data_IF_713400386537
#
_entry.id   IF_713400386537
#
_cell.length_a   1.000
_cell.length_b   1.000
_cell.length_c   1.000
_cell.angle_alpha   90.00
_cell.angle_beta   90.00
_cell.angle_gamma   90.00
#
_symmetry.space_group_name_H-M   'P 1'
#
loop_
_entity.id
_entity.type
_entity.pdbx_description
1 polymer ?
#
# COMPACT_ATOMS: atom_id res chain seq x y z
N UNK A 1 -24.64 2.37 -28.27
CA UNK A 1 -23.23 2.83 -27.85
C UNK A 1 -22.59 4.14 -27.95
N UNK A 2 -22.52 4.95 -28.66
CA UNK A 2 -21.59 6.18 -29.46
C UNK A 2 -22.68 7.27 -28.83
N UNK A 3 -24.00 7.14 -28.75
CA UNK A 3 -24.42 7.82 -28.12
C UNK A 3 -24.01 8.43 -26.61
N UNK A 4 -24.39 7.33 -26.02
CA UNK A 4 -23.80 7.12 -24.46
C UNK A 4 -22.13 8.13 -24.37
N UNK A 5 -22.01 7.48 -24.85
CA UNK A 5 -20.17 8.10 -24.86
C UNK A 5 -20.14 9.45 -25.45
N UNK A 6 -21.08 9.97 -26.21
CA UNK A 6 -20.39 11.05 -27.02
C UNK A 6 -21.21 12.47 -25.57
N UNK A 7 -22.16 11.62 -25.12
CA UNK A 7 -23.16 12.87 -23.61
C UNK A 7 -21.90 12.52 -22.71
N UNK A 8 -21.01 11.60 -22.42
CA UNK A 8 -20.13 11.56 -20.86
C UNK A 8 -19.18 12.43 -21.45
N UNK A 9 -18.75 12.70 -22.55
CA UNK A 9 -17.86 13.18 -22.77
C UNK A 9 -17.93 14.88 -22.85
N UNK A 10 -18.80 15.44 -23.52
CA UNK A 10 -19.37 16.50 -23.71
C UNK A 10 -19.53 16.80 -22.04
N UNK A 11 -19.94 16.20 -20.64
CA UNK A 11 -20.51 16.62 -19.77
C UNK A 11 -19.25 16.67 -18.79
N UNK A 12 -18.03 15.87 -19.18
CA UNK A 12 -16.73 15.22 -18.63
C UNK A 12 -15.84 17.02 -18.39
N UNK A 13 -16.31 17.54 -19.50
CA UNK A 13 -15.57 19.09 -20.04
C UNK A 13 -13.98 18.25 -20.75
N UNK A 14 -13.50 19.57 -20.65
CA UNK A 14 -12.02 19.23 -21.21
C UNK A 14 -11.30 18.87 -20.24
N UNK A 15 -10.59 17.93 -20.03
CA UNK A 15 -9.43 17.37 -18.81
C UNK A 15 -8.29 18.78 -19.16
N UNK A 16 -8.34 19.80 -18.17
CA UNK A 16 -7.18 20.21 -18.20
C UNK A 16 -6.05 19.52 -16.90
N UNK A 17 -4.65 19.14 -17.29
CA UNK A 17 -3.54 18.98 -17.25
C UNK A 17 -3.43 20.11 -16.36
N UNK A 18 -3.42 20.52 -14.76
CA UNK A 18 -2.80 21.54 -14.42
C UNK A 18 -1.43 20.68 -13.95
N UNK A 19 -0.44 21.09 -15.23
CA UNK A 19 0.66 20.82 -14.72
C UNK A 19 1.08 21.82 -13.64
N UNK A 20 1.57 21.52 -12.28
CA UNK A 20 1.76 22.52 -11.10
C UNK A 20 3.38 22.47 -11.13
N UNK A 21 3.76 22.91 -12.02
CA UNK A 21 5.12 23.05 -11.67
C UNK A 21 6.04 23.14 -10.43
N UNK A 22 7.18 22.57 -10.36
CA UNK A 22 7.72 22.51 -8.75
C UNK A 22 8.15 23.96 -8.88
N UNK A 23 7.69 24.35 -7.42
CA UNK A 23 8.49 25.91 -7.27
C UNK A 23 9.57 25.96 -6.03
N UNK A 24 10.41 26.92 -6.43
CA UNK A 24 11.69 27.24 -5.48
C UNK A 24 10.46 28.04 -4.01
N UNK A 25 11.73 28.61 -3.12
CA UNK A 25 11.14 28.64 -1.93
C UNK A 25 10.59 30.74 -2.57
N UNK A 26 10.99 30.86 -2.73
CA UNK A 26 10.56 32.41 -3.61
C UNK A 26 9.28 32.37 -4.46
N UNK A 27 8.96 30.89 -5.13
CA UNK A 27 7.65 31.03 -5.93
C UNK A 27 7.75 31.22 -7.59
N UNK A 28 8.96 31.14 -7.50
CA UNK A 28 9.63 30.52 -9.28
C UNK A 28 9.71 29.36 -9.69
N UNK A 29 9.46 29.22 -10.73
CA UNK A 29 9.27 28.28 -11.59
C UNK A 29 10.60 27.12 -11.66
N UNK A 30 10.58 25.98 -11.22
CA UNK A 30 12.04 25.23 -11.20
C UNK A 30 11.88 24.83 -12.83
N UNK A 31 12.71 24.82 -13.60
CA UNK A 31 12.90 23.94 -14.68
C UNK A 31 13.56 22.68 -14.91
N UNK A 32 14.36 22.85 -14.08
CA UNK A 32 15.90 21.86 -13.78
C UNK A 32 15.58 20.76 -13.36
N UNK A 33 15.57 19.56 -13.67
CA UNK A 33 15.37 17.86 -12.59
C UNK A 33 16.54 18.26 -11.34
N UNK A 34 17.57 18.54 -11.85
CA UNK A 34 18.40 19.11 -10.34
C UNK A 34 18.06 19.96 -9.16
N UNK A 35 17.44 20.95 -9.80
CA UNK A 35 16.89 21.95 -8.88
C UNK A 35 15.76 21.54 -8.19
N UNK A 36 14.96 20.74 -8.94
CA UNK A 36 13.90 20.13 -8.59
C UNK A 36 14.50 19.50 -7.42
N UNK A 37 15.34 18.13 -7.70
CA UNK A 37 15.43 17.49 -6.67
C UNK A 37 16.50 17.92 -5.11
N UNK A 38 17.16 19.18 -5.36
CA UNK A 38 17.79 19.78 -4.73
C UNK A 38 16.53 20.89 -3.46
N UNK A 39 15.36 21.00 -4.38
CA UNK A 39 14.13 21.54 -3.21
C UNK A 39 13.43 20.80 -2.86
N UNK A 40 13.16 19.51 -3.31
CA UNK A 40 12.30 18.48 -2.58
C UNK A 40 13.58 17.93 -1.30
N UNK A 41 14.72 17.84 -1.75
CA UNK A 41 15.95 17.45 -0.42
C UNK A 41 15.85 18.65 0.77
N UNK A 42 15.81 20.14 0.53
CA UNK A 42 15.25 21.04 1.28
C UNK A 42 14.25 20.77 2.18
N UNK A 43 12.91 20.85 1.09
CA UNK A 43 11.43 20.81 2.12
C UNK A 43 11.92 19.55 3.24
N UNK A 44 12.16 18.34 2.90
CA UNK A 44 12.43 17.58 3.64
C UNK A 44 12.97 17.44 4.78
N UNK A 45 14.52 18.12 4.64
CA UNK A 45 15.52 18.43 5.75
C UNK A 45 14.80 19.34 6.27
N UNK A 46 14.21 20.70 6.00
CA UNK A 46 13.38 21.65 7.02
C UNK A 46 12.54 20.91 7.99
N UNK A 47 11.01 20.00 7.07
CA UNK A 47 10.61 19.64 7.90
C UNK A 47 10.70 18.48 8.55
N UNK A 48 11.43 17.35 8.79
CA UNK A 48 11.43 15.87 9.30
C UNK A 48 12.74 16.34 10.34
N UNK A 49 13.64 17.70 10.36
CA UNK A 49 14.81 17.49 11.19
C UNK A 49 14.56 18.80 11.83
N UNK A 50 13.31 19.02 12.27
CA UNK A 50 12.77 20.22 13.07
C UNK A 50 12.96 19.98 14.34
N UNK A 51 13.87 20.84 15.25
CA UNK A 51 13.58 20.19 16.60
C UNK A 51 12.29 20.18 17.84
N UNK A 52 12.19 19.07 18.35
CA UNK A 52 10.76 19.24 19.26
C UNK A 52 10.18 20.66 19.49
N UNK A 53 9.06 21.02 19.46
CA UNK A 53 8.43 22.01 19.38
C UNK A 53 8.40 22.24 20.83
N UNK A 54 8.35 23.83 21.23
CA UNK A 54 8.92 24.39 22.82
C UNK A 54 7.58 23.98 23.59
N UNK A 55 6.25 24.38 22.99
CA UNK A 55 5.11 23.75 23.53
C UNK A 55 4.56 22.16 22.82
N UNK A 56 4.95 21.15 23.62
CA UNK A 56 4.82 19.74 23.19
C UNK A 56 2.30 19.93 22.97
N UNK A 57 2.11 19.15 22.11
CA UNK A 57 0.57 19.40 22.33
C UNK A 57 0.37 18.85 23.88
N UNK A 58 -0.90 19.02 24.49
CA UNK A 58 -1.34 18.97 25.49
C UNK A 58 -2.60 18.15 25.00
N UNK A 59 -2.02 17.21 24.84
CA UNK A 59 -2.63 15.38 24.25
C UNK A 59 -3.40 15.18 25.93
N UNK A 60 -4.54 15.61 25.79
CA UNK A 60 -5.67 14.99 26.67
C UNK A 60 -5.93 13.30 26.46
N UNK A 61 -5.83 12.57 27.31
CA UNK A 61 -6.05 11.09 27.63
C UNK A 61 -7.50 10.97 26.77
N UNK A 62 -7.22 10.01 25.66
CA UNK A 62 -8.59 9.54 25.77
C UNK A 62 -9.54 9.14 26.99
N UNK A 63 -10.91 9.96 26.58
CA UNK A 63 -11.79 9.88 27.77
C UNK A 63 -12.86 8.17 27.96
N UNK A 64 -12.12 7.56 26.74
CA UNK A 64 -12.62 6.35 26.65
C UNK A 64 -11.15 5.23 26.17
N UNK A 65 -10.94 4.48 27.08
CA UNK A 65 -9.92 3.45 26.46
C UNK A 65 -10.81 2.73 26.24
N UNK A 66 -10.63 2.04 24.44
CA UNK A 66 -11.06 0.85 24.17
C UNK A 66 -10.45 -0.27 24.26
N UNK A 67 -11.28 -1.61 25.08
CA UNK A 67 -10.65 -2.68 25.50
C UNK A 67 -10.70 -3.53 23.92
N UNK A 68 -9.56 -3.27 23.26
CA UNK A 68 -8.97 -3.88 22.56
C UNK A 68 -7.86 -4.92 23.16
N UNK A 69 -8.39 -6.15 22.37
CA UNK A 69 -7.53 -7.42 23.34
C UNK A 69 -5.88 -7.02 21.76
N UNK A 70 -4.77 -6.56 22.74
CA UNK A 70 -3.50 -6.32 21.78
C UNK A 70 -2.91 -7.92 22.79
N UNK A 71 -2.83 -8.57 22.44
CA UNK A 71 -2.76 -9.77 22.90
C UNK A 71 -2.02 -10.36 21.18
N UNK A 72 -1.37 -11.61 21.21
CA UNK A 72 -1.31 -12.06 19.82
C UNK A 72 -1.85 -12.97 19.44
N UNK A 73 -2.48 -12.96 18.30
CA UNK A 73 -3.46 -13.63 17.73
C UNK A 73 -3.38 -15.00 17.65
N UNK A 74 -5.04 -15.87 17.84
CA UNK A 74 -4.56 -17.25 18.51
C UNK A 74 -4.95 -17.71 16.93
N UNK A 75 -4.57 -19.37 16.65
CA UNK A 75 -4.50 -20.18 15.49
C UNK A 75 -6.35 -20.29 14.91
N UNK A 76 -7.34 -20.24 15.62
CA UNK A 76 -8.38 -19.97 15.59
C UNK A 76 -8.74 -18.99 14.99
N UNK A 77 -8.76 -17.56 15.51
CA UNK A 77 -8.79 -16.37 14.86
C UNK A 77 -8.51 -16.14 13.55
N UNK A 78 -7.18 -16.43 13.62
CA UNK A 78 -6.27 -16.25 11.69
C UNK A 78 -7.48 -17.33 10.90
N UNK A 79 -7.32 -18.72 11.25
CA UNK A 79 -8.03 -19.48 10.48
C UNK A 79 -9.37 -18.66 10.15
N UNK A 80 -10.71 -18.29 11.21
CA UNK A 80 -11.64 -17.67 10.79
C UNK A 80 -11.32 -16.24 9.82
N UNK A 81 -10.58 -15.65 10.36
CA UNK A 81 -10.37 -14.47 9.49
C UNK A 81 -9.92 -15.15 7.58
N UNK A 82 -9.18 -16.01 7.47
CA UNK A 82 -8.78 -16.91 6.43
C UNK A 82 -9.97 -17.43 5.97
N UNK A 83 -10.57 -17.91 6.32
CA UNK A 83 -12.38 -18.19 5.99
C UNK A 83 -13.04 -17.43 5.43
N UNK A 84 -13.21 -16.20 6.36
CA UNK A 84 -14.24 -14.78 5.70
C UNK A 84 -13.95 -14.30 4.62
N UNK A 85 -12.50 -14.15 4.51
CA UNK A 85 -11.65 -13.63 2.85
C UNK A 85 -12.63 -13.31 2.11
N UNK A 86 -12.76 -12.76 0.95
CA UNK A 86 -13.59 -12.56 0.13
C UNK A 86 -12.94 -13.04 -1.37
N UNK A 87 -13.70 -14.28 -2.11
CA UNK A 87 -12.73 -14.85 -3.34
C UNK A 87 -13.39 -13.73 -4.82
N UNK A 88 -12.42 -14.10 -5.67
CA UNK A 88 -12.33 -13.19 -6.63
C UNK A 88 -11.81 -11.39 -6.87
N UNK A 89 -11.17 -11.20 -5.87
CA UNK A 89 -10.83 -9.68 -5.51
C UNK A 89 -9.18 -9.64 -6.41
N UNK A 90 -8.54 -8.34 -7.21
CA UNK A 90 -7.85 -8.55 -7.54
C UNK A 90 -6.41 -8.92 -6.41
N UNK A 91 -5.09 -9.59 -6.75
CA UNK A 91 -4.08 -9.64 -5.43
C UNK A 91 -3.37 -8.11 -5.33
N UNK A 92 -2.74 -7.99 -4.50
CA UNK A 92 -2.11 -6.72 -4.01
C UNK A 92 -0.44 -6.84 -4.89
N UNK A 93 -0.01 -6.40 -4.49
CA UNK A 93 1.49 -6.18 -5.08
C UNK A 93 2.52 -7.54 -5.05
N UNK A 94 2.11 -7.83 -3.97
CA UNK A 94 2.31 -9.43 -3.49
C UNK A 94 2.21 -10.49 -4.87
N UNK A 95 0.77 -10.00 -5.67
CA UNK A 95 0.57 -11.45 -6.74
C UNK A 95 0.02 -12.58 -5.90
N UNK A 96 -0.19 -12.36 -4.50
CA UNK A 96 -0.74 -13.96 -4.07
C UNK A 96 -2.31 -13.61 -3.89
N UNK A 97 -3.40 -14.19 -4.61
CA UNK A 97 -4.93 -13.70 -4.50
C UNK A 97 -5.39 -14.52 -3.26
N UNK A 98 -6.45 -14.18 -2.51
CA UNK A 98 -7.20 -14.68 -1.53
C UNK A 98 -7.43 -16.36 -1.76
N UNK A 99 -7.20 -16.76 -2.80
CA UNK A 99 -7.74 -18.32 -2.86
C UNK A 99 -6.64 -19.04 -2.61
N UNK A 100 -5.13 -18.60 -3.01
CA UNK A 100 -4.04 -19.19 -2.34
C UNK A 100 -4.00 -19.34 -0.87
N UNK A 101 -3.94 -17.87 -0.75
CA UNK A 101 -4.50 -17.81 0.89
C UNK A 101 -5.22 -19.40 1.32
N UNK A 102 -6.07 -19.36 0.92
CA UNK A 102 -7.37 -20.41 1.51
C UNK A 102 -7.20 -21.77 1.10
N UNK A 103 -6.36 -22.16 -0.06
CA UNK A 103 -5.84 -23.61 -0.01
C UNK A 103 -4.98 -23.66 0.47
N UNK A 104 -3.73 -23.27 1.09
CA UNK A 104 -2.83 -23.67 2.21
C UNK A 104 -2.99 -23.05 3.58
N UNK A 105 -3.75 -22.99 4.02
CA UNK A 105 -4.01 -22.03 5.58
C UNK A 105 -3.11 -22.85 6.48
N UNK A 106 -2.75 -24.32 6.79
CA UNK A 106 -2.10 -24.91 7.61
C UNK A 106 -0.41 -24.14 7.05
N UNK A 107 0.13 -24.46 6.06
CA UNK A 107 1.28 -23.83 5.95
C UNK A 107 1.31 -22.55 5.99
N UNK A 108 0.57 -21.06 5.99
CA UNK A 108 0.18 -20.22 6.56
C UNK A 108 0.65 -19.54 7.90
N UNK A 109 -0.45 -20.95 8.82
CA UNK A 109 -0.36 -20.57 10.23
C UNK A 109 0.95 -21.09 10.35
N UNK A 110 1.83 -22.02 9.72
CA UNK A 110 2.54 -22.70 10.79
C UNK A 110 4.35 -22.35 10.37
N UNK A 111 4.75 -21.52 8.56
CA UNK A 111 5.40 -20.89 8.00
C UNK A 111 5.78 -19.61 9.03
N UNK A 112 4.68 -18.83 9.20
CA UNK A 112 5.02 -17.36 10.13
C UNK A 112 6.25 -17.81 11.33
N UNK A 113 6.10 -18.83 11.43
CA UNK A 113 7.29 -19.25 12.92
C UNK A 113 8.43 -19.60 12.60
N UNK A 114 8.42 -20.64 11.19
CA UNK A 114 10.13 -20.99 10.97
C UNK A 114 9.81 -21.34 9.11
N UNK A 115 10.85 -20.29 8.47
CA UNK A 115 11.45 -20.09 7.04
C UNK A 115 11.18 -21.49 6.75
N UNK A 116 9.94 -22.07 5.66
CA UNK A 116 10.21 -23.37 5.37
C UNK A 116 10.80 -23.61 4.12
N UNK A 117 11.56 -23.89 3.67
CA UNK A 117 12.00 -24.00 2.48
C UNK A 117 11.61 -25.68 1.78
N UNK A 118 10.33 -25.47 1.14
CA UNK A 118 10.25 -26.42 0.85
C UNK A 118 10.22 -26.24 -0.82
N UNK A 119 11.49 -26.74 -1.42
CA UNK A 119 11.60 -26.76 -3.10
C UNK A 119 11.02 -27.81 -3.63
N UNK A 120 9.85 -27.09 -4.73
CA UNK A 120 9.34 -27.58 -5.61
C UNK A 120 10.33 -28.06 -6.62
N UNK A 121 10.26 -29.47 -6.59
CA UNK A 121 11.14 -30.40 -7.71
C UNK A 121 10.32 -30.07 -9.27
N UNK A 122 10.20 -29.14 -9.83
CA UNK A 122 10.16 -29.44 -11.34
C UNK A 122 9.96 -30.64 -12.01
N UNK A 123 9.28 -31.44 -12.53
CA UNK A 123 9.24 -32.29 -13.13
C UNK A 123 9.55 -32.24 -14.61
N UNK A 124 10.81 -31.75 -14.94
CA UNK A 124 10.83 -31.94 -16.29
C UNK A 124 10.38 -33.26 -17.14
N UNK A 125 9.33 -33.35 -17.82
CA UNK A 125 9.10 -34.39 -18.57
C UNK A 125 10.37 -34.25 -20.00
N UNK A 126 11.00 -35.06 -19.56
CA UNK A 126 12.07 -36.03 -20.96
C UNK A 126 11.37 -35.73 -21.77
N UNK A 127 11.43 -35.05 -22.89
CA UNK A 127 11.07 -35.51 -24.24
C UNK A 127 11.97 -36.80 -25.29
N UNK A 128 11.78 -38.01 -25.28
CA UNK A 128 11.93 -38.74 -25.82
C UNK A 128 12.12 -38.63 -27.50
N UNK A 129 13.20 -39.24 -28.21
CA UNK A 129 13.76 -39.05 -29.19
C UNK A 129 12.28 -39.36 -30.63
#
# INVERSE_FOLDING_TARGET
>A
MKQLYDITRKLAGKYKRTDRPTKDKNGNVLTSDEDQLKRWREHFEELLNRPPPQNPPDITPAEEVLQINCERPSKAEIEKVIHHMKRGKASGLDKIPAEAIKADIDNIIYSGRYGSKKKYQLNGKKGTS
#
